data_IF_946960873834
#
_entry.id   IF_946960873834
#
_cell.length_a   1.000
_cell.length_b   1.000
_cell.length_c   1.000
_cell.angle_alpha   90.00
_cell.angle_beta   90.00
_cell.angle_gamma   90.00
#
_symmetry.space_group_name_H-M   'P 1'
#
loop_
_entity.id
_entity.type
_entity.pdbx_description
1 polymer ?
#
# COMPACT_ATOMS: atom_id res chain seq x y z
N UNK A 1 -28.93 -15.03 -0.34
CA UNK A 1 -27.74 -14.19 0.93
C UNK A 1 -26.68 -13.85 -0.96
N UNK A 2 -26.64 -12.77 -1.21
CA UNK A 2 -25.47 -12.49 -1.56
C UNK A 2 -24.13 -11.73 -0.90
N UNK A 3 -23.27 -12.50 -1.19
CA UNK A 3 -21.75 -11.96 -0.56
C UNK A 3 -21.28 -9.96 -1.02
N UNK A 4 -21.00 -9.61 -0.29
CA UNK A 4 -20.82 -8.48 -0.41
C UNK A 4 -19.27 -8.08 -0.98
N UNK A 5 -19.66 -7.69 -2.42
CA UNK A 5 -17.58 -8.02 -3.35
C UNK A 5 -16.81 -7.14 -2.28
N UNK A 6 -15.97 -7.40 -1.66
CA UNK A 6 -15.05 -6.66 -0.75
C UNK A 6 -13.87 -6.39 -2.13
N UNK A 7 -14.27 -5.06 -2.95
CA UNK A 7 -13.02 -4.21 -4.01
C UNK A 7 -13.83 -3.00 -4.39
N UNK A 8 -15.10 -2.65 -3.97
CA UNK A 8 -15.43 -1.08 -4.66
C UNK A 8 -15.22 -0.18 -3.60
N UNK A 9 -15.73 -0.34 -2.18
CA UNK A 9 -15.65 0.63 -1.84
C UNK A 9 -14.33 1.41 -1.41
N UNK A 10 -12.93 0.93 -1.25
CA UNK A 10 -12.05 1.49 -1.56
C UNK A 10 -11.48 2.24 -2.70
N UNK A 11 -11.78 1.91 -4.06
CA UNK A 11 -11.40 2.58 -5.34
C UNK A 11 -11.97 4.11 -5.30
N UNK A 12 -13.19 4.31 -4.78
CA UNK A 12 -14.19 5.76 -4.50
C UNK A 12 -13.60 6.39 -3.67
N UNK A 13 -12.78 6.21 -2.95
CA UNK A 13 -12.08 6.61 -1.63
C UNK A 13 -11.18 8.26 -2.43
N UNK A 14 -11.32 9.44 -1.63
CA UNK A 14 -10.59 10.57 -2.17
C UNK A 14 -8.86 10.55 -1.74
N UNK A 15 -8.49 11.12 -2.23
CA UNK A 15 -6.32 10.74 -1.55
C UNK A 15 -6.73 11.32 -0.09
N UNK A 16 -7.61 12.23 0.42
CA UNK A 16 -7.44 12.72 1.32
C UNK A 16 -7.77 11.70 2.87
N UNK A 17 -9.11 10.95 2.32
CA UNK A 17 -9.72 9.77 3.06
C UNK A 17 -9.14 8.68 3.02
N UNK A 18 -8.06 8.40 1.97
CA UNK A 18 -7.11 7.47 2.09
C UNK A 18 -5.55 7.41 2.77
N UNK A 19 -5.49 9.08 2.78
CA UNK A 19 -4.70 9.97 3.98
C UNK A 19 -4.70 9.39 5.53
N UNK A 20 -6.28 9.75 5.75
CA UNK A 20 -6.28 9.47 6.85
C UNK A 20 -6.28 8.27 7.54
N UNK A 21 -7.35 7.48 6.83
CA UNK A 21 -6.64 5.94 7.45
C UNK A 21 -5.38 5.47 7.14
N UNK A 22 -4.53 5.69 6.17
CA UNK A 22 -3.23 5.61 6.59
C UNK A 22 -2.25 5.85 7.81
N UNK A 23 -2.50 7.31 8.25
CA UNK A 23 -2.30 7.97 9.03
C UNK A 23 -3.16 6.97 10.75
N UNK A 24 -4.23 7.08 10.84
CA UNK A 24 -4.92 6.20 11.86
C UNK A 24 -4.81 5.05 11.93
N UNK A 25 -4.14 3.95 11.13
CA UNK A 25 -3.44 2.75 11.02
C UNK A 25 -2.03 2.88 11.78
N UNK A 26 -1.82 3.46 10.84
CA UNK A 26 0.13 3.98 11.79
C UNK A 26 0.24 4.04 12.86
N UNK A 27 -1.28 5.31 13.51
CA UNK A 27 -0.50 5.59 14.76
C UNK A 27 -1.64 4.84 15.82
N UNK A 28 -2.14 3.74 15.36
CA UNK A 28 -2.51 2.62 16.02
C UNK A 28 -1.68 1.36 16.23
N UNK A 29 -0.62 1.23 15.39
CA UNK A 29 0.10 0.17 14.93
C UNK A 29 1.61 0.68 15.75
N UNK A 30 1.79 1.74 15.70
CA UNK A 30 3.49 2.43 15.57
C UNK A 30 3.15 3.55 17.60
N UNK A 31 2.15 3.46 17.95
CA UNK A 31 1.77 4.41 19.11
C UNK A 31 1.87 5.79 18.83
N UNK A 32 1.50 6.02 17.83
CA UNK A 32 2.10 7.60 16.94
C UNK A 32 1.66 8.49 18.13
N UNK A 33 2.56 9.56 18.15
CA UNK A 33 1.55 10.93 19.18
C UNK A 33 0.68 11.77 18.41
N UNK A 34 -0.20 12.80 18.81
CA UNK A 34 -0.83 13.88 17.92
C UNK A 34 0.16 14.16 16.71
N UNK A 35 1.13 14.81 17.33
CA UNK A 35 2.07 15.61 16.37
C UNK A 35 2.77 14.65 15.27
N UNK A 36 2.76 13.51 15.47
CA UNK A 36 3.37 12.50 14.26
C UNK A 36 2.41 11.78 13.71
N UNK A 37 1.19 11.85 14.35
CA UNK A 37 0.17 11.97 13.73
C UNK A 37 -0.57 12.55 12.55
N UNK A 38 -0.23 14.03 12.84
CA UNK A 38 -0.45 15.05 11.67
C UNK A 38 0.20 15.04 10.72
N UNK A 39 1.74 15.08 11.15
CA UNK A 39 2.51 15.21 10.26
C UNK A 39 2.55 14.00 9.36
N UNK A 40 2.56 12.39 9.80
CA UNK A 40 2.38 11.56 8.83
C UNK A 40 0.81 11.61 7.94
N UNK A 41 -0.46 12.05 8.28
CA UNK A 41 -1.22 12.46 7.58
C UNK A 41 -1.20 13.67 6.80
N UNK A 42 -0.28 14.92 6.74
CA UNK A 42 0.10 15.37 5.59
C UNK A 42 1.02 14.68 4.57
N UNK A 43 1.99 13.79 4.95
CA UNK A 43 2.91 13.26 3.95
C UNK A 43 2.40 11.95 3.43
N UNK A 44 1.37 11.66 4.07
CA UNK A 44 0.30 10.44 3.16
C UNK A 44 -0.38 11.21 2.26
N UNK A 45 -1.52 12.38 2.09
CA UNK A 45 -1.98 13.14 1.35
C UNK A 45 -0.56 13.05 0.36
N UNK A 46 -0.15 13.56 0.41
CA UNK A 46 1.03 14.32 -0.51
C UNK A 46 1.65 13.05 -1.61
N UNK A 47 1.50 11.90 -0.77
CA UNK A 47 2.15 10.75 -1.92
C UNK A 47 0.62 10.43 -2.11
N UNK A 48 -0.37 10.65 -1.99
CA UNK A 48 -1.60 9.59 -2.37
C UNK A 48 -1.73 10.99 -3.61
N UNK A 49 -1.99 12.12 -3.55
CA UNK A 49 -2.07 13.09 -4.64
C UNK A 49 -0.67 12.64 -5.77
N UNK A 50 0.47 12.74 -5.23
CA UNK A 50 1.26 12.52 -6.39
C UNK A 50 0.76 10.88 -7.08
N UNK A 51 0.45 9.46 -6.31
CA UNK A 51 0.18 8.66 -7.17
C UNK A 51 -1.12 8.47 -7.91
N UNK A 52 -2.04 9.62 -7.51
CA UNK A 52 -3.33 9.55 -8.09
C UNK A 52 -3.04 10.36 -9.70
N UNK A 53 -2.08 11.60 -9.77
CA UNK A 53 -1.48 12.04 -10.92
C UNK A 53 -1.14 11.06 -11.97
N UNK A 54 0.20 10.25 -11.43
CA UNK A 54 1.20 9.53 -11.79
C UNK A 54 -0.15 8.00 -12.17
N UNK A 55 -0.87 7.69 -11.96
CA UNK A 55 -2.53 6.56 -12.49
C UNK A 55 -2.60 7.63 -13.78
N UNK A 56 -3.08 8.97 -13.20
CA UNK A 56 -3.70 9.44 -14.18
C UNK A 56 -2.61 9.86 -15.72
N UNK A 57 -2.05 9.87 -15.48
CA UNK A 57 -0.73 10.49 -16.53
C UNK A 57 -0.11 9.17 -16.58
N UNK A 58 0.03 7.96 -16.48
CA UNK A 58 0.95 6.91 -16.73
C UNK A 58 0.29 6.30 -18.36
N UNK A 59 1.04 5.92 -19.30
CA UNK A 59 0.59 5.31 -20.57
C UNK A 59 0.58 4.32 -20.46
N UNK A 60 0.28 2.67 -21.22
CA UNK A 60 0.19 1.40 -21.12
C UNK A 60 1.68 0.69 -20.80
N UNK A 61 2.33 1.55 -20.36
CA UNK A 61 4.06 1.34 -19.68
C UNK A 61 3.63 0.84 -18.65
N UNK A 62 3.39 -0.62 -18.07
CA UNK A 62 3.36 -0.84 -16.79
C UNK A 62 5.06 -1.20 -16.00
N UNK A 63 6.05 -0.88 -16.40
CA UNK A 63 7.61 -1.14 -15.87
C UNK A 63 7.53 0.71 -15.09
N UNK A 64 7.44 1.71 -15.87
CA UNK A 64 7.30 3.06 -15.95
C UNK A 64 6.73 3.36 -14.74
N UNK A 65 5.49 2.85 -14.33
CA UNK A 65 4.61 2.60 -13.88
C UNK A 65 5.27 2.00 -12.21
N UNK A 66 5.83 0.85 -12.12
CA UNK A 66 6.19 0.06 -11.60
C UNK A 66 7.49 1.03 -10.66
N UNK A 67 8.15 1.46 -11.44
CA UNK A 67 9.13 2.17 -11.29
C UNK A 67 8.98 3.51 -10.19
N UNK A 68 7.90 4.41 -10.99
CA UNK A 68 7.72 5.31 -10.31
C UNK A 68 6.90 5.39 -9.10
N UNK A 69 5.94 4.14 -9.11
CA UNK A 69 5.96 3.72 -7.62
C UNK A 69 6.39 3.23 -6.36
N UNK A 70 7.98 2.63 -7.04
CA UNK A 70 8.81 2.32 -6.07
C UNK A 70 9.57 3.99 -5.87
N UNK A 71 10.13 4.41 -6.43
CA UNK A 71 10.39 6.01 -6.02
C UNK A 71 9.55 6.66 -5.00
N UNK A 72 8.33 6.76 -5.28
CA UNK A 72 6.89 7.38 -4.45
C UNK A 72 7.00 6.76 -2.93
N UNK A 73 6.92 5.53 -3.28
CA UNK A 73 7.16 4.72 -2.10
C UNK A 73 8.80 4.97 -1.07
N UNK A 74 9.56 5.14 -1.57
CA UNK A 74 11.00 4.91 -0.57
C UNK A 74 11.07 6.76 -0.33
N UNK A 75 10.66 7.51 -1.21
CA UNK A 75 10.80 8.76 -0.95
C UNK A 75 9.76 9.10 0.53
N UNK A 76 8.51 8.22 0.54
CA UNK A 76 7.31 8.24 1.58
C UNK A 76 8.29 8.05 2.76
N UNK A 77 9.24 6.67 2.77
CA UNK A 77 9.72 5.78 3.53
C UNK A 77 11.07 6.98 4.41
N UNK A 78 12.24 7.42 3.51
CA UNK A 78 12.70 8.17 4.38
C UNK A 78 12.16 9.53 4.36
N UNK A 79 11.33 10.21 3.95
CA UNK A 79 10.39 11.32 4.93
C UNK A 79 10.13 10.43 6.13
N UNK A 80 9.20 9.74 6.29
CA UNK A 80 8.84 9.03 7.53
C UNK A 80 9.66 8.40 8.58
N UNK A 81 10.94 8.12 7.88
CA UNK A 81 12.04 7.98 8.75
C UNK A 81 12.21 9.36 9.95
N UNK A 82 12.24 10.79 9.17
CA UNK A 82 12.13 12.18 10.28
C UNK A 82 11.56 12.07 10.92
N UNK A 83 9.96 11.25 10.74
CA UNK A 83 8.99 11.84 11.75
C UNK A 83 8.92 10.88 12.68
N UNK A 84 8.99 9.34 12.54
CA UNK A 84 9.23 8.29 13.62
C UNK A 84 10.23 8.26 14.48
N UNK A 85 10.28 7.73 15.90
CA UNK A 85 11.41 7.37 15.95
C UNK A 85 12.27 5.92 15.72
N UNK A 86 13.04 5.65 16.45
CA UNK A 86 14.23 4.65 15.93
C UNK A 86 13.14 3.35 15.99
N UNK A 87 12.30 3.07 17.24
CA UNK A 87 11.82 2.42 17.37
C UNK A 87 10.75 1.84 16.62
N UNK A 88 9.79 2.83 16.33
CA UNK A 88 8.79 2.49 15.53
C UNK A 88 9.08 2.83 14.08
N UNK A 89 10.52 3.04 13.66
CA UNK A 89 10.68 3.26 12.59
C UNK A 89 11.41 1.36 12.23
N UNK A 90 11.76 1.01 13.35
CA UNK A 90 12.46 -0.65 12.93
C UNK A 90 10.51 -1.53 13.51
N UNK A 91 9.69 -1.37 14.02
CA UNK A 91 8.32 -1.94 13.56
C UNK A 91 7.62 -1.49 12.79
N UNK A 92 7.53 -0.26 11.79
CA UNK A 92 7.44 -0.27 10.93
C UNK A 92 8.19 -0.93 9.57
N UNK A 93 9.19 -1.20 9.42
CA UNK A 93 9.57 -1.82 8.45
C UNK A 93 9.50 -3.48 8.51
N UNK A 94 9.27 -4.01 9.81
CA UNK A 94 8.79 -5.15 10.02
C UNK A 94 7.34 -5.87 9.35
N UNK A 95 7.11 -4.23 9.94
CA UNK A 95 5.22 -4.92 9.69
C UNK A 95 5.20 -4.77 8.08
N UNK A 96 5.81 -4.01 7.22
CA UNK A 96 6.12 -3.80 5.90
C UNK A 96 6.71 -5.21 5.58
N UNK A 97 7.41 -5.63 5.89
CA UNK A 97 8.25 -7.09 5.22
C UNK A 97 7.57 -8.12 5.37
N UNK A 98 7.27 -8.18 6.42
CA UNK A 98 5.86 -9.35 6.63
C UNK A 98 4.32 -8.98 5.73
N UNK A 99 4.58 -8.12 5.84
CA UNK A 99 3.17 -7.69 4.12
C UNK A 99 3.76 -7.95 2.84
N UNK A 100 4.83 -7.71 2.65
CA UNK A 100 5.46 -7.93 1.40
C UNK A 100 5.51 -9.70 1.49
N UNK A 101 5.85 -10.65 2.09
CA UNK A 101 6.06 -12.07 2.58
C UNK A 101 4.71 -12.46 2.16
N UNK A 102 3.86 -12.21 3.44
CA UNK A 102 2.19 -12.55 2.92
C UNK A 102 1.75 -12.36 1.12
N UNK A 103 2.28 -10.84 0.92
CA UNK A 103 1.68 -11.11 -0.47
C UNK A 103 2.53 -11.59 -0.90
N UNK A 104 3.52 -12.38 -0.93
CA UNK A 104 4.15 -13.19 -2.13
C UNK A 104 3.88 -14.93 -2.35
N UNK A 105 3.56 -15.04 -0.65
CA UNK A 105 3.04 -16.73 -0.77
C UNK A 105 1.50 -16.60 -1.16
N UNK A 106 0.81 -15.46 -1.41
CA UNK A 106 -0.70 -15.69 -2.37
C UNK A 106 -0.54 -15.21 -3.15
N UNK A 107 1.17 -14.98 -3.72
CA UNK A 107 1.10 -15.17 -5.53
C UNK A 107 1.42 -16.27 -5.96
N UNK A 108 2.26 -16.85 -4.99
CA UNK A 108 2.76 -18.35 -5.03
C UNK A 108 1.54 -19.33 -5.14
N UNK A 109 0.59 -19.17 -4.04
CA UNK A 109 -1.09 -20.10 -4.01
C UNK A 109 -1.28 -19.93 -5.22
N UNK A 110 -1.79 -18.75 -6.05
CA UNK A 110 -2.72 -18.36 -6.71
C UNK A 110 -2.05 -18.89 -8.06
N UNK A 111 -0.60 -18.69 -8.70
CA UNK A 111 -0.09 -19.32 -9.56
C UNK A 111 0.15 -20.67 -9.63
N UNK A 112 -0.09 -21.65 -8.39
CA UNK A 112 -0.37 -23.02 -8.37
C UNK A 112 -1.63 -23.29 -8.62
N UNK A 113 -2.64 -22.72 -7.79
CA UNK A 113 -4.44 -23.21 -8.10
C UNK A 113 -4.44 -23.18 -9.84
N UNK A 114 -4.15 -21.95 -10.58
CA UNK A 114 -4.02 -21.56 -11.95
C UNK A 114 -3.59 -22.33 -13.14
N UNK A 115 -2.39 -22.73 -12.46
CA UNK A 115 -1.98 -24.27 -13.47
C UNK A 115 -2.81 -25.79 -13.24
N UNK A 116 -3.24 -25.64 -11.95
CA UNK A 116 -4.72 -27.11 -11.86
C UNK A 116 -5.48 -27.05 -11.79
N UNK A 117 -5.90 -25.52 -12.52
CA UNK A 117 -7.45 -25.03 -13.28
C UNK A 117 -7.03 -25.26 -15.00
N UNK A 118 -5.81 -24.77 -15.49
CA UNK A 118 -5.51 -25.15 -16.90
C UNK A 118 -5.73 -26.46 -17.20
N UNK A 119 -5.07 -27.55 -16.10
CA UNK A 119 -4.89 -29.26 -16.48
C UNK A 119 -6.31 -29.63 -16.98
N UNK A 120 -7.03 -29.02 -16.03
CA UNK A 120 -8.42 -29.88 -16.06
C UNK A 120 -9.60 -29.24 -16.79
N UNK A 121 -9.17 -28.14 -18.01
CA UNK A 121 -9.76 -28.16 -18.36
C UNK A 121 -10.07 -27.94 -20.47
N UNK A 122 -8.59 -29.04 -20.38
CA UNK A 122 -8.19 -29.38 -21.62
C UNK A 122 -8.22 -30.62 -21.96
N UNK A 123 -9.56 -31.14 -21.05
CA UNK A 123 -9.44 -32.77 -21.13
C UNK A 123 -11.29 -32.65 -21.06
#
# INVERSE_FOLDING_TARGET
MQRPMRGQGMRNMTPEQRADQQAQRLTKQLSLSADQTTKVKSLALAQQQERQTMRTQASADRQAMMQNMKASRDKYEEQLKGILTSDQYTKYTQMRDERMDKMQGKLQDRKGKKGKMKASTNG
#
